data_IF_555995605653
#
_entry.id   IF_555995605653
#
_cell.length_a   1.000
_cell.length_b   1.000
_cell.length_c   1.000
_cell.angle_alpha   90.00
_cell.angle_beta   90.00
_cell.angle_gamma   90.00
#
_symmetry.space_group_name_H-M   'P 1'
#
loop_
_entity.id
_entity.type
_entity.pdbx_description
1 polymer ?
#
# COMPACT_ATOMS: atom_id res chain seq x y z
N UNK A 1 -1.23 -7.36 -28.29
CA UNK A 1 -0.97 -6.00 -27.00
C UNK A 1 -0.45 -6.66 -25.80
N UNK A 2 0.94 -5.96 -25.71
CA UNK A 2 1.49 -6.38 -23.93
C UNK A 2 2.02 -4.96 -23.53
N UNK A 3 2.53 -5.43 -21.89
CA UNK A 3 2.99 -4.57 -21.20
C UNK A 3 4.42 -4.30 -21.15
N UNK A 4 5.36 -4.53 -22.32
CA UNK A 4 6.54 -4.90 -22.54
C UNK A 4 7.26 -4.47 -20.96
N UNK A 5 7.38 -3.25 -20.41
CA UNK A 5 7.87 -2.75 -19.13
C UNK A 5 7.60 -3.34 -17.92
N UNK A 6 6.59 -3.63 -18.04
CA UNK A 6 6.02 -4.15 -16.60
C UNK A 6 6.33 -5.79 -16.81
N UNK A 7 6.30 -6.15 -18.00
CA UNK A 7 6.65 -7.90 -18.57
C UNK A 7 8.25 -8.10 -18.07
N UNK A 8 9.06 -6.88 -18.48
CA UNK A 8 10.37 -7.21 -18.20
C UNK A 8 10.49 -7.01 -16.70
N UNK A 9 9.58 -6.25 -15.94
CA UNK A 9 10.62 -5.81 -14.52
C UNK A 9 9.77 -7.58 -13.96
N UNK A 10 8.67 -8.10 -14.14
CA UNK A 10 8.28 -9.72 -13.91
C UNK A 10 9.33 -10.44 -13.94
N UNK A 11 9.97 -10.03 -14.77
CA UNK A 11 10.91 -11.10 -15.37
C UNK A 11 12.72 -11.55 -14.68
N UNK A 12 12.48 -9.22 -14.40
CA UNK A 12 13.77 -9.75 -13.84
C UNK A 12 14.04 -9.12 -11.88
N UNK A 13 12.46 -10.20 -11.35
CA UNK A 13 12.23 -9.74 -10.33
C UNK A 13 11.20 -11.27 -9.49
N UNK A 14 10.46 -10.90 -9.06
CA UNK A 14 9.58 -11.93 -7.94
C UNK A 14 8.01 -11.25 -8.44
N UNK A 15 6.79 -11.86 -8.85
CA UNK A 15 5.75 -11.99 -8.56
C UNK A 15 4.92 -12.48 -7.93
N UNK A 16 4.08 -11.92 -7.42
CA UNK A 16 3.22 -12.19 -6.41
C UNK A 16 1.87 -12.60 -7.16
N UNK A 17 1.42 -13.71 -7.38
CA UNK A 17 0.32 -14.35 -7.41
C UNK A 17 -0.83 -14.07 -6.52
N UNK A 18 -0.50 -14.06 -5.54
CA UNK A 18 -1.87 -13.84 -4.45
C UNK A 18 -1.69 -12.74 -3.12
N UNK A 19 -1.40 -11.46 -4.06
CA UNK A 19 -1.40 -9.97 -3.22
C UNK A 19 -3.07 -9.71 -3.25
N UNK A 20 -3.07 -9.86 -1.96
CA UNK A 20 -4.21 -8.87 -1.38
C UNK A 20 -4.16 -7.59 -1.19
N UNK A 21 -4.98 -6.49 -0.78
CA UNK A 21 -5.25 -5.54 -0.56
C UNK A 21 -5.74 -5.13 0.91
N UNK A 22 -5.47 -4.71 1.76
CA UNK A 22 -5.96 -4.45 3.24
C UNK A 22 -6.90 -3.62 3.19
N UNK A 23 -7.47 -3.27 2.36
CA UNK A 23 -8.92 -2.62 2.11
C UNK A 23 -9.54 -2.55 0.86
N UNK A 24 -10.38 -3.19 0.34
CA UNK A 24 -11.34 -2.66 -1.03
C UNK A 24 -11.02 -0.37 -1.33
N UNK A 25 -11.32 -0.24 -0.21
CA UNK A 25 -10.88 1.76 -0.47
C UNK A 25 -9.84 2.07 -0.89
N UNK A 26 -9.68 3.51 -1.49
CA UNK A 26 -8.46 4.02 -1.87
C UNK A 26 -7.53 4.50 -0.67
N UNK A 27 -8.31 5.02 0.06
CA UNK A 27 -7.45 6.06 1.28
C UNK A 27 -7.19 4.73 2.29
N UNK A 28 -8.23 3.84 2.96
CA UNK A 28 -7.92 2.81 3.86
C UNK A 28 -6.64 2.31 3.35
N UNK A 29 -6.31 1.60 2.38
CA UNK A 29 -5.66 0.82 1.74
C UNK A 29 -4.19 1.91 1.61
N UNK A 30 -3.84 2.71 1.31
CA UNK A 30 -2.99 2.86 0.87
C UNK A 30 -2.50 3.71 2.25
N UNK A 31 -2.93 3.62 3.15
CA UNK A 31 -2.99 3.67 4.94
C UNK A 31 -2.65 2.74 5.37
N UNK A 32 -2.61 1.69 5.24
CA UNK A 32 -1.72 0.78 5.64
C UNK A 32 -0.73 0.24 4.51
N UNK A 33 -0.56 0.40 3.27
CA UNK A 33 0.36 0.02 2.36
C UNK A 33 1.75 1.78 3.12
N UNK A 34 1.25 2.37 3.61
CA UNK A 34 2.23 3.34 4.58
C UNK A 34 2.79 2.99 5.13
N UNK A 35 1.92 2.57 6.32
CA UNK A 35 2.44 2.15 7.72
C UNK A 35 2.47 1.14 8.07
N UNK A 36 2.30 -0.11 7.17
CA UNK A 36 2.56 -1.44 7.20
C UNK A 36 1.59 -2.01 8.17
N UNK A 37 0.71 -1.42 8.46
CA UNK A 37 -0.61 -2.08 9.30
C UNK A 37 -1.95 -2.00 8.98
N UNK A 38 -2.79 -2.50 9.61
CA UNK A 38 -4.35 -2.67 9.04
C UNK A 38 -5.02 -1.78 9.63
N UNK A 39 -5.98 -1.17 8.78
CA UNK A 39 -7.16 0.02 8.46
C UNK A 39 -7.33 -0.04 10.32
N UNK A 40 -7.69 -1.24 11.12
CA UNK A 40 -8.25 -0.81 12.31
C UNK A 40 -6.94 -0.24 13.30
N UNK A 41 -5.72 -0.55 13.03
CA UNK A 41 -5.10 -0.13 13.54
C UNK A 41 -4.40 1.49 13.16
N UNK A 42 -4.92 1.89 11.91
CA UNK A 42 -4.07 3.30 11.76
C UNK A 42 -5.52 4.22 11.87
N UNK A 43 -6.49 4.01 11.76
CA UNK A 43 -7.85 4.44 11.47
C UNK A 43 -8.15 4.99 10.52
N UNK A 44 -7.45 4.96 9.47
CA UNK A 44 -8.47 5.15 7.93
C UNK A 44 -9.22 4.44 8.04
N UNK A 45 -10.66 4.46 8.11
CA UNK A 45 -11.74 3.66 7.92
C UNK A 45 -12.03 3.82 6.49
N UNK A 46 -12.42 5.42 5.91
CA UNK A 46 -13.28 5.64 4.76
C UNK A 46 -12.29 6.95 3.84
N UNK A 47 -12.81 7.06 2.51
CA UNK A 47 -11.98 8.53 2.15
C UNK A 47 -12.71 9.32 3.27
N UNK A 48 -11.75 10.68 2.81
CA UNK A 48 -12.10 11.97 3.29
C UNK A 48 -11.52 12.14 4.52
N UNK A 49 -11.08 10.81 5.65
CA UNK A 49 -10.62 10.76 7.02
C UNK A 49 -8.55 11.08 6.52
N UNK A 50 -8.52 11.89 7.27
CA UNK A 50 -6.77 11.99 7.17
C UNK A 50 -5.87 11.02 8.04
N UNK A 51 -5.07 10.68 7.57
CA UNK A 51 -3.96 9.92 8.34
C UNK A 51 -3.17 11.05 9.71
N UNK A 52 -3.39 10.10 10.89
CA UNK A 52 -3.08 10.74 11.89
C UNK A 52 -1.54 11.34 11.87
N UNK A 53 -1.09 12.39 12.23
CA UNK A 53 0.05 13.21 11.70
C UNK A 53 0.96 12.74 12.89
N UNK A 54 1.13 11.52 14.04
CA UNK A 54 1.79 10.72 14.85
C UNK A 54 1.76 9.50 14.42
N UNK A 55 1.14 8.86 13.04
CA UNK A 55 1.47 7.62 12.82
C UNK A 55 3.04 7.80 11.57
N UNK A 56 3.78 6.42 12.12
CA UNK A 56 4.98 6.41 11.61
C UNK A 56 4.87 5.87 10.46
N UNK A 57 5.28 6.08 9.11
CA UNK A 57 5.20 5.66 7.78
C UNK A 57 6.18 5.22 7.36
N UNK A 58 6.27 4.52 6.33
CA UNK A 58 7.36 4.08 5.47
C UNK A 58 8.39 4.95 5.29
N UNK A 59 8.63 6.27 4.78
CA UNK A 59 9.04 7.08 4.70
C UNK A 59 9.78 7.66 5.79
N UNK A 60 9.36 7.69 7.01
CA UNK A 60 9.80 7.66 8.34
C UNK A 60 10.85 6.98 8.70
N UNK A 61 10.79 5.57 7.87
CA UNK A 61 11.96 4.59 8.35
C UNK A 61 12.89 4.17 7.51
N UNK A 62 12.86 4.62 6.45
CA UNK A 62 13.53 4.87 5.22
C UNK A 62 14.82 6.31 5.54
N UNK A 63 14.56 7.09 6.12
CA UNK A 63 15.03 7.83 6.23
C UNK A 63 16.62 7.93 6.88
#
# INVERSE_FOLDING_TARGET
MGTPNIDRLAADGLTFTESYAANPVCMPNRGSMFTGRYPKAHRLRDNGIALRPTETVLPDVLR
#
